data_IF_847292530207
#
_entry.id   IF_847292530207
#
_cell.length_a   1.000
_cell.length_b   1.000
_cell.length_c   1.000
_cell.angle_alpha   90.00
_cell.angle_beta   90.00
_cell.angle_gamma   90.00
#
_symmetry.space_group_name_H-M   'P 1'
#
loop_
_entity.id
_entity.type
_entity.pdbx_description
1 polymer ?
#
# COMPACT_ATOMS: atom_id res chain seq x y z
N UNK A 1 -24.00 2.07 20.96
CA UNK A 1 -23.11 2.19 20.15
C UNK A 1 -22.77 1.00 18.71
N UNK A 2 -22.42 1.81 17.41
CA UNK A 2 -22.62 0.78 16.16
C UNK A 2 -21.70 -0.14 16.71
N UNK A 3 -21.93 -1.10 16.01
CA UNK A 3 -21.12 -2.23 15.82
C UNK A 3 -20.98 -2.63 14.29
N UNK A 4 -19.89 -2.81 13.49
CA UNK A 4 -19.62 -3.35 11.75
C UNK A 4 -19.07 -4.66 12.38
N UNK A 5 -19.45 -5.37 11.53
CA UNK A 5 -18.28 -6.69 11.18
C UNK A 5 -17.67 -6.37 9.86
N UNK A 6 -16.45 -7.09 10.43
CA UNK A 6 -15.24 -7.02 9.39
C UNK A 6 -14.75 -8.05 9.16
N UNK A 7 -14.40 -8.63 8.35
CA UNK A 7 -14.33 -9.89 7.36
C UNK A 7 -12.77 -9.71 6.89
N UNK A 8 -11.69 -10.42 7.67
CA UNK A 8 -10.29 -10.03 7.23
C UNK A 8 -9.53 -10.19 8.93
N UNK A 9 -8.31 -10.24 8.77
CA UNK A 9 -7.16 -10.59 9.83
C UNK A 9 -6.84 -9.23 10.59
N UNK A 10 -6.53 -9.24 11.92
CA UNK A 10 -5.72 -8.22 12.30
C UNK A 10 -4.31 -7.68 11.81
N UNK A 11 -3.51 -8.66 11.30
CA UNK A 11 -1.90 -8.00 10.74
C UNK A 11 -1.94 -7.72 9.39
N UNK A 12 -3.19 -7.88 8.62
CA UNK A 12 -3.55 -7.09 7.23
C UNK A 12 -3.60 -5.49 7.05
N UNK A 13 -2.77 -5.05 6.52
CA UNK A 13 -2.75 -4.13 6.12
C UNK A 13 -3.75 -3.19 6.28
N UNK A 14 -4.85 -3.66 4.78
CA UNK A 14 -5.98 -3.29 4.56
C UNK A 14 -7.08 -3.06 5.46
N UNK A 15 -6.88 -4.37 6.65
CA UNK A 15 -7.95 -4.75 7.29
C UNK A 15 -7.88 -3.45 8.94
N UNK A 16 -6.46 -2.94 8.83
CA UNK A 16 -6.03 -2.44 9.95
C UNK A 16 -6.45 -0.87 9.26
N UNK A 17 -5.77 -0.46 8.47
CA UNK A 17 -6.45 0.39 7.97
C UNK A 17 -8.19 0.90 8.40
N UNK A 18 -8.86 0.37 7.79
CA UNK A 18 -10.89 0.18 8.64
C UNK A 18 -10.63 0.18 10.12
N UNK A 19 -10.05 -0.44 10.83
CA UNK A 19 -10.18 -0.52 11.95
C UNK A 19 -9.43 1.11 12.55
N UNK A 20 -8.62 1.13 12.49
CA UNK A 20 -7.49 2.31 12.85
C UNK A 20 -8.91 3.54 12.42
N UNK A 21 -9.89 3.39 11.35
CA UNK A 21 -10.73 4.38 10.84
C UNK A 21 -12.08 4.50 12.16
N UNK A 22 -12.37 3.08 12.08
CA UNK A 22 -13.64 2.64 12.95
C UNK A 22 -12.98 3.60 14.78
N UNK A 23 -12.28 3.00 14.69
CA UNK A 23 -11.13 3.33 16.51
C UNK A 23 -11.59 4.97 16.51
N UNK A 24 -10.63 5.90 15.43
CA UNK A 24 -11.08 6.88 15.05
C UNK A 24 -12.43 8.28 15.80
N UNK A 25 -13.53 7.20 15.22
CA UNK A 25 -14.93 7.90 15.17
C UNK A 25 -15.97 6.77 16.61
N UNK A 26 -15.52 6.47 16.81
CA UNK A 26 -15.73 5.41 17.95
C UNK A 26 -16.59 4.15 17.45
N UNK A 27 -16.18 4.11 16.45
CA UNK A 27 -17.27 2.52 15.82
C UNK A 27 -16.51 1.57 16.51
N UNK A 28 -17.53 0.52 16.32
CA UNK A 28 -16.92 -0.85 17.38
C UNK A 28 -16.79 -1.77 15.97
N UNK A 29 -15.81 -2.52 16.22
CA UNK A 29 -15.13 -3.49 14.98
C UNK A 29 -15.61 -4.62 15.54
N UNK A 30 -16.44 -5.39 15.25
CA UNK A 30 -16.60 -7.09 15.36
C UNK A 30 -15.51 -7.99 14.18
N UNK A 31 -14.66 -8.13 14.20
CA UNK A 31 -13.53 -9.08 13.36
C UNK A 31 -13.85 -10.19 13.61
N UNK A 32 -14.67 -10.65 12.07
CA UNK A 32 -14.81 -12.09 11.38
C UNK A 32 -13.39 -12.53 10.44
N UNK A 33 -12.59 -13.49 11.66
CA UNK A 33 -11.48 -13.63 11.11
C UNK A 33 -11.42 -14.83 9.66
N UNK A 34 -10.71 -14.34 8.63
CA UNK A 34 -10.82 -14.73 7.37
C UNK A 34 -9.55 -16.05 7.28
N UNK A 35 -9.56 -17.14 7.50
CA UNK A 35 -8.08 -18.01 7.32
C UNK A 35 -7.55 -17.51 5.89
N UNK A 36 -6.68 -17.04 5.90
CA UNK A 36 -6.08 -16.86 4.61
C UNK A 36 -4.89 -18.12 4.17
N UNK A 37 -4.87 -18.65 5.56
CA UNK A 37 -3.63 -19.72 5.14
C UNK A 37 -4.36 -21.06 4.46
N UNK A 38 -5.40 -21.50 4.65
CA UNK A 38 -6.29 -21.99 4.42
C UNK A 38 -7.23 -21.47 2.71
N UNK A 39 -6.88 -20.32 2.40
CA UNK A 39 -7.49 -19.62 0.83
C UNK A 39 -9.10 -19.60 1.32
N UNK A 40 -9.66 -19.30 2.62
CA UNK A 40 -11.04 -18.77 2.53
C UNK A 40 -11.17 -17.97 1.74
N UNK A 41 -10.67 -16.53 1.49
CA UNK A 41 -10.78 -15.76 0.72
C UNK A 41 -11.19 -15.86 -0.50
N UNK A 42 -10.75 -17.37 -1.02
CA UNK A 42 -10.48 -17.72 -2.30
C UNK A 42 -11.26 -19.13 -2.83
N UNK A 43 -12.34 -19.36 -1.70
CA UNK A 43 -13.26 -19.90 -2.27
C UNK A 43 -14.23 -19.59 -2.71
N UNK A 44 -15.06 -20.46 -4.10
CA UNK A 44 -16.14 -19.91 -4.89
C UNK A 44 -17.19 -19.11 -4.36
N UNK A 45 -17.77 -19.48 -2.72
CA UNK A 45 -18.29 -18.91 -1.84
C UNK A 45 -18.26 -17.69 -1.64
N UNK A 46 -16.74 -17.29 -1.16
CA UNK A 46 -16.45 -16.32 -0.53
C UNK A 46 -16.17 -14.99 -1.99
N UNK A 47 -16.30 -15.55 -3.06
CA UNK A 47 -16.06 -14.72 -4.21
C UNK A 47 -17.77 -14.28 -4.85
N UNK A 48 -18.19 -15.30 -4.58
CA UNK A 48 -19.61 -15.20 -5.08
C UNK A 48 -20.28 -14.31 -4.05
N UNK A 49 -20.22 -13.99 -2.65
CA UNK A 49 -21.21 -13.68 -1.84
C UNK A 49 -21.14 -12.34 -1.07
N UNK A 50 -18.96 -12.21 -0.99
CA UNK A 50 -18.56 -11.50 -0.14
C UNK A 50 -17.37 -10.32 -1.26
N UNK A 51 -16.54 -11.06 -1.73
CA UNK A 51 -15.46 -9.99 -2.93
C UNK A 51 -15.27 -10.75 -4.02
N UNK A 52 -15.89 -10.05 -4.76
CA UNK A 52 -15.43 -10.60 -5.88
C UNK A 52 -13.81 -11.12 -6.55
N UNK A 53 -13.28 -10.04 -6.13
CA UNK A 53 -11.63 -10.63 -6.26
C UNK A 53 -10.94 -11.65 -5.36
N UNK A 54 -11.37 -11.85 -4.26
CA UNK A 54 -11.02 -13.14 -3.36
C UNK A 54 -10.09 -12.28 -2.65
N UNK A 55 -10.13 -11.36 -2.25
CA UNK A 55 -9.29 -10.28 -0.95
C UNK A 55 -9.98 -9.86 -0.36
N UNK A 56 -9.63 -9.24 1.15
CA UNK A 56 -9.44 -8.58 2.31
C UNK A 56 -9.64 -7.09 2.31
N UNK A 57 -10.06 -6.69 2.94
CA UNK A 57 -11.46 -6.73 3.81
C UNK A 57 -13.10 -6.29 3.51
N UNK A 58 -13.83 -7.08 4.11
CA UNK A 58 -15.19 -6.74 3.37
C UNK A 58 -15.86 -6.51 4.71
N UNK A 59 -16.33 -5.58 4.79
CA UNK A 59 -17.33 -4.70 5.54
C UNK A 59 -18.86 -5.19 5.56
N UNK A 60 -19.89 -5.48 6.25
CA UNK A 60 -21.01 -5.56 6.62
C UNK A 60 -21.88 -4.98 7.86
N UNK A 61 -22.56 -4.39 7.47
CA UNK A 61 -22.62 -3.22 7.94
C UNK A 61 -24.43 -3.84 8.75
N UNK A 62 -25.22 -2.78 9.88
CA UNK A 62 -26.25 -3.49 10.68
C UNK A 62 -27.18 -3.75 9.86
N UNK A 63 -27.19 -3.07 8.89
CA UNK A 63 -28.54 -3.07 7.63
C UNK A 63 -28.44 -4.25 7.20
N UNK A 64 -27.44 -4.90 6.81
CA UNK A 64 -26.86 -5.91 6.27
C UNK A 64 -26.26 -5.50 4.66
N UNK A 65 -25.91 -4.19 4.48
CA UNK A 65 -24.95 -3.45 3.12
C UNK A 65 -23.65 -4.02 3.11
N UNK A 66 -22.91 -4.15 2.40
CA UNK A 66 -21.82 -4.80 2.54
C UNK A 66 -21.05 -4.08 1.66
N UNK A 67 -19.71 -3.47 1.89
CA UNK A 67 -18.77 -3.31 0.94
C UNK A 67 -17.36 -3.78 1.18
N UNK A 68 -16.84 -3.87 0.15
CA UNK A 68 -15.10 -4.40 -0.27
C UNK A 68 -14.46 -3.12 -0.54
N UNK A 69 -13.28 -3.40 -0.56
CA UNK A 69 -12.06 -1.99 -0.34
C UNK A 69 -12.21 -1.48 0.43
N UNK A 70 -10.56 -1.30 1.03
CA UNK A 70 -10.40 -0.37 2.56
C UNK A 70 -10.52 0.65 2.62
N UNK A 71 -10.37 1.50 1.42
CA UNK A 71 -10.16 2.96 1.27
C UNK A 71 -11.92 3.34 0.98
N UNK A 72 -12.36 2.40 0.57
CA UNK A 72 -14.33 3.05 0.46
C UNK A 72 -14.81 2.53 1.12
N UNK A 73 -14.59 1.34 2.11
CA UNK A 73 -14.65 1.04 3.53
C UNK A 73 -14.85 2.24 4.34
N UNK A 74 -13.79 2.77 4.31
CA UNK A 74 -13.36 3.81 5.93
C UNK A 74 -13.98 5.01 5.33
N UNK A 75 -13.92 5.59 4.30
CA UNK A 75 -14.92 6.66 3.30
C UNK A 75 -16.24 6.24 4.01
N UNK A 76 -17.14 5.53 3.44
CA UNK A 76 -18.45 4.68 4.30
C UNK A 76 -18.43 4.91 5.55
N UNK A 77 -17.94 4.27 6.29
CA UNK A 77 -17.55 4.41 7.97
C UNK A 77 -18.11 6.02 8.41
N UNK A 78 -16.79 6.40 7.89
CA UNK A 78 -16.97 8.35 8.23
C UNK A 78 -18.53 8.94 8.02
N UNK A 79 -18.29 8.68 6.60
CA UNK A 79 -19.50 9.14 6.09
C UNK A 79 -21.35 9.03 6.43
N UNK A 80 -21.40 7.27 7.43
CA UNK A 80 -22.29 7.05 7.96
C UNK A 80 -22.48 7.60 9.15
N UNK A 81 -21.40 7.22 9.89
CA UNK A 81 -21.13 7.16 11.77
C UNK A 81 -20.17 8.17 11.90
N UNK A 82 -19.12 8.61 11.25
CA UNK A 82 -18.43 9.73 11.70
C UNK A 82 -18.90 11.33 12.02
N UNK A 83 -20.61 11.44 12.12
CA UNK A 83 -21.12 13.29 12.26
C UNK A 83 -20.17 13.86 12.78
N UNK A 84 -19.75 15.10 12.44
CA UNK A 84 -19.03 15.73 12.86
C UNK A 84 -17.44 15.38 12.62
N UNK A 85 -17.13 14.63 12.29
CA UNK A 85 -15.30 14.66 12.28
C UNK A 85 -15.30 14.96 11.14
N UNK A 86 -13.67 15.18 11.44
CA UNK A 86 -12.99 16.09 9.90
C UNK A 86 -12.06 14.89 9.29
N UNK A 87 -12.10 14.07 9.11
CA UNK A 87 -11.73 12.25 8.73
C UNK A 87 -12.29 13.12 7.45
N UNK A 88 -13.22 13.12 6.92
CA UNK A 88 -14.36 13.17 5.48
C UNK A 88 -14.92 14.33 5.63
N UNK A 89 -14.24 15.57 4.92
CA UNK A 89 -14.76 16.64 4.73
C UNK A 89 -15.80 16.27 4.00
N UNK A 90 -17.46 16.71 3.91
CA UNK A 90 -18.83 17.02 3.28
C UNK A 90 -18.60 17.30 1.41
N UNK A 91 -18.67 16.85 0.93
CA UNK A 91 -19.07 16.93 -0.84
C UNK A 91 -19.57 17.74 -1.15
N UNK A 92 -20.29 18.80 -0.25
CA UNK A 92 -20.81 19.92 -0.22
C UNK A 92 -19.80 21.26 -0.20
N UNK A 93 -18.97 20.69 0.46
CA UNK A 93 -18.10 21.50 1.16
C UNK A 93 -16.56 21.70 -0.15
N UNK A 94 -16.65 22.05 -1.25
CA UNK A 94 -15.82 21.54 -2.47
C UNK A 94 -14.42 21.57 -2.23
N UNK A 95 -13.62 22.45 -1.80
CA UNK A 95 -12.69 22.88 -1.12
C UNK A 95 -11.92 22.06 -0.87
N UNK A 96 -12.17 21.63 0.54
CA UNK A 96 -11.25 20.85 1.74
C UNK A 96 -12.03 19.46 1.09
N UNK A 97 -12.93 18.85 0.60
CA UNK A 97 -13.29 17.86 -0.53
C UNK A 97 -12.00 17.29 -1.64
N UNK A 98 -11.78 18.55 -2.66
CA UNK A 98 -11.06 18.22 -3.29
C UNK A 98 -9.81 18.04 -2.61
N UNK A 99 -8.99 19.06 -1.71
CA UNK A 99 -7.73 18.91 -1.27
C UNK A 99 -7.69 17.29 -0.28
N UNK A 100 -8.72 16.84 0.01
CA UNK A 100 -8.79 15.34 0.81
C UNK A 100 -8.78 14.36 0.02
N UNK A 101 -9.54 14.92 -1.55
CA UNK A 101 -9.37 14.01 -2.50
C UNK A 101 -7.96 13.94 -3.29
N UNK A 102 -7.61 14.80 -3.31
CA UNK A 102 -6.19 15.10 -3.29
C UNK A 102 -4.81 14.35 -2.90
N UNK A 103 -5.35 14.35 -1.62
CA UNK A 103 -4.08 13.69 -0.89
C UNK A 103 -4.38 12.36 -0.51
N UNK A 104 -5.75 12.20 -1.13
CA UNK A 104 -5.87 10.29 -0.69
C UNK A 104 -5.45 9.69 -2.33
N UNK A 105 -5.88 10.48 -3.72
CA UNK A 105 -4.93 9.98 -4.88
C UNK A 105 -3.59 9.86 -4.78
N UNK A 106 -3.27 11.16 -4.11
CA UNK A 106 -1.30 10.59 -3.63
C UNK A 106 -0.85 9.84 -3.28
N UNK A 107 -1.92 9.68 -1.81
CA UNK A 107 -1.60 8.41 -1.04
C UNK A 107 -1.32 6.94 -1.78
N UNK A 108 -2.69 6.96 -2.74
CA UNK A 108 -2.98 5.86 -3.88
C UNK A 108 -2.07 5.41 -4.73
N UNK A 109 -1.88 6.27 -5.52
CA UNK A 109 -0.83 6.65 -6.31
C UNK A 109 0.58 6.57 -6.40
N UNK A 110 1.11 7.38 -5.44
CA UNK A 110 2.35 7.78 -5.00
C UNK A 110 3.30 7.17 -4.14
N UNK A 111 2.32 6.60 -3.28
CA UNK A 111 3.03 6.03 -1.83
C UNK A 111 2.55 4.94 -1.36
N UNK A 112 1.62 4.15 -1.83
CA UNK A 112 0.80 2.88 -1.88
C UNK A 112 1.68 1.68 -2.81
N UNK A 113 2.23 2.08 -3.53
CA UNK A 113 3.27 0.86 -4.72
C UNK A 113 4.45 0.99 -4.08
N UNK A 114 5.34 2.35 -3.88
CA UNK A 114 6.14 1.65 -3.40
C UNK A 114 6.82 1.33 -2.11
N UNK A 115 5.58 1.90 -0.88
CA UNK A 115 6.03 1.12 0.15
C UNK A 115 5.26 -0.32 0.38
N UNK A 116 4.08 -0.86 -0.77
CA UNK A 116 3.68 -1.81 -0.50
C UNK A 116 4.95 -3.10 -1.12
N UNK A 117 5.51 -2.41 -2.28
CA UNK A 117 6.25 -3.25 -2.86
C UNK A 117 7.60 -3.28 -1.58
N UNK A 118 8.23 -2.41 -0.95
CA UNK A 118 8.73 -2.70 0.24
C UNK A 118 9.16 -3.67 0.84
N UNK A 119 7.18 -3.72 1.33
CA UNK A 119 6.52 -4.32 2.42
C UNK A 119 6.60 -5.72 1.80
N UNK A 120 6.44 -5.94 0.59
CA UNK A 120 6.64 -7.65 -0.18
C UNK A 120 7.35 -8.02 -0.19
N UNK A 121 8.65 -6.85 -0.48
CA UNK A 121 9.87 -7.77 -0.42
C UNK A 121 11.00 -7.46 0.40
N UNK A 122 10.31 -6.98 1.91
CA UNK A 122 11.27 -7.08 3.04
C UNK A 122 9.91 -8.03 4.09
N UNK A 123 9.10 -8.33 3.53
CA UNK A 123 7.97 -8.62 5.23
C UNK A 123 7.56 -9.91 4.13
N UNK A 124 6.98 -10.25 2.89
CA UNK A 124 5.60 -11.20 2.54
C UNK A 124 6.44 -12.21 2.01
N UNK A 125 7.40 -12.32 1.11
CA UNK A 125 8.38 -12.58 0.02
C UNK A 125 9.31 -13.56 1.21
N UNK A 126 10.19 -13.39 2.30
CA UNK A 126 10.52 -13.89 3.24
C UNK A 126 9.78 -14.78 3.86
N UNK A 127 8.62 -14.60 4.60
CA UNK A 127 7.97 -15.25 5.38
C UNK A 127 6.89 -16.65 3.97
N UNK A 128 6.75 -15.92 2.56
CA UNK A 128 6.40 -17.54 1.73
C UNK A 128 7.38 -18.17 1.60
N UNK A 129 8.95 -17.87 1.64
CA UNK A 129 10.05 -18.95 1.24
C UNK A 129 10.09 -18.44 0.18
N UNK A 130 9.72 -17.07 -0.75
CA UNK A 130 10.30 -16.52 -2.03
C UNK A 130 11.27 -15.66 -2.20
N UNK A 131 12.28 -16.29 -2.62
CA UNK A 131 13.18 -14.97 -3.03
C UNK A 131 12.82 -13.93 -3.34
N UNK A 132 13.09 -12.86 -2.43
CA UNK A 132 12.90 -11.41 -2.77
C UNK A 132 14.42 -10.90 -3.67
N UNK A 133 13.83 -9.89 -4.44
CA UNK A 133 14.73 -9.23 -5.73
C UNK A 133 15.85 -8.58 -4.75
N UNK A 134 16.55 -10.26 -4.31
CA UNK A 134 18.33 -9.92 -4.24
C UNK A 134 19.21 -9.60 -5.23
N UNK A 135 18.37 -9.86 -6.22
CA UNK A 135 19.30 -9.55 -7.39
C UNK A 135 19.86 -8.98 -7.63
N UNK A 136 21.48 -8.73 -8.52
CA UNK A 136 22.27 -7.96 -8.53
C UNK A 136 21.60 -6.38 -9.19
N UNK A 137 20.58 -6.71 -10.07
CA UNK A 137 20.16 -5.59 -10.96
C UNK A 137 18.46 -5.48 -11.03
N UNK A 138 17.62 -4.64 -11.46
CA UNK A 138 16.64 -4.35 -10.95
C UNK A 138 15.44 -5.43 -11.79
N UNK A 139 16.26 -5.95 -13.18
CA UNK A 139 15.48 -7.02 -13.73
C UNK A 139 15.90 -8.51 -13.32
N UNK A 140 17.12 -8.72 -12.74
CA UNK A 140 17.68 -9.77 -12.52
C UNK A 140 19.33 -9.88 -12.18
N UNK A 141 20.17 -10.72 -12.19
CA UNK A 141 21.15 -11.60 -12.31
C UNK A 141 21.91 -10.10 -13.49
N UNK A 142 21.24 -9.53 -14.52
CA UNK A 142 21.36 -9.11 -15.56
C UNK A 142 21.43 -7.43 -15.97
N UNK A 143 22.44 -6.69 -15.85
CA UNK A 143 22.37 -5.07 -16.40
C UNK A 143 21.31 -4.85 -17.23
N UNK A 144 19.70 -4.50 -16.99
CA UNK A 144 19.18 -3.75 -18.02
C UNK A 144 18.71 -2.41 -18.40
N UNK A 145 18.16 -2.01 -19.32
CA UNK A 145 17.34 -0.55 -19.31
C UNK A 145 16.94 -0.09 -18.20
N UNK A 146 16.06 -0.59 -17.61
CA UNK A 146 15.50 -0.74 -16.31
C UNK A 146 16.50 -0.15 -15.09
N UNK A 147 17.84 -0.50 -15.61
CA UNK A 147 18.56 -0.07 -14.38
C UNK A 147 19.15 1.50 -14.71
N UNK A 148 19.47 1.87 -16.06
CA UNK A 148 19.71 3.27 -16.58
C UNK A 148 19.28 4.06 -16.46
N UNK A 149 17.91 3.97 -16.68
CA UNK A 149 16.39 4.97 -16.15
C UNK A 149 16.56 5.22 -15.29
N UNK A 150 16.80 4.75 -13.82
CA UNK A 150 17.16 5.33 -12.38
C UNK A 150 18.53 6.29 -12.37
N UNK A 151 19.11 6.52 -13.42
CA UNK A 151 21.03 6.90 -13.57
C UNK A 151 20.59 9.04 -13.00
N UNK A 152 19.44 9.42 -14.21
CA UNK A 152 19.16 10.72 -14.48
C UNK A 152 18.99 11.40 -12.93
N UNK A 153 17.50 11.11 -12.08
CA UNK A 153 17.04 11.54 -11.35
C UNK A 153 17.86 10.84 -10.03
N UNK A 154 18.08 9.68 -9.86
CA UNK A 154 18.89 8.81 -9.05
C UNK A 154 20.32 9.58 -8.60
N UNK A 155 21.00 9.91 -9.47
CA UNK A 155 22.01 11.09 -9.13
C UNK A 155 21.61 12.44 -8.87
N UNK A 156 20.86 13.19 -9.04
CA UNK A 156 20.14 14.30 -8.56
C UNK A 156 19.99 13.82 -7.04
N UNK A 157 19.20 13.03 -6.71
CA UNK A 157 18.71 12.64 -5.31
C UNK A 157 19.78 12.00 -4.37
N UNK A 158 20.65 11.57 -5.53
CA UNK A 158 22.46 10.92 -3.89
C UNK A 158 22.74 12.53 -3.87
N UNK A 159 23.21 13.63 -4.83
CA UNK A 159 23.76 14.37 -4.98
C UNK A 159 22.86 15.42 -3.33
N UNK A 160 21.74 15.36 -3.42
CA UNK A 160 21.09 16.40 -2.64
C UNK A 160 20.92 15.86 -0.95
N UNK A 161 20.44 14.28 -0.85
CA UNK A 161 20.44 13.54 0.38
C UNK A 161 21.19 12.05 -0.28
N UNK A 162 22.19 12.00 0.05
CA UNK A 162 23.32 10.17 -0.23
C UNK A 162 22.57 9.71 0.72
N UNK A 163 22.13 10.00 2.31
CA UNK A 163 21.21 8.90 3.42
C UNK A 163 20.79 8.39 2.74
N UNK A 164 19.56 8.33 1.52
CA UNK A 164 18.45 7.59 1.45
C UNK A 164 18.83 5.97 0.21
N UNK A 165 20.26 6.52 -0.09
CA UNK A 165 21.18 5.31 -0.32
C UNK A 165 21.60 4.57 0.24
N UNK A 166 22.57 5.35 1.05
CA UNK A 166 23.47 4.75 2.28
C UNK A 166 22.79 3.57 3.78
N UNK A 167 21.84 4.25 3.90
CA UNK A 167 21.05 3.48 4.55
C UNK A 167 20.36 2.21 4.14
N UNK A 168 20.72 1.80 3.20
CA UNK A 168 20.15 0.70 2.45
C UNK A 168 21.06 -0.28 1.69
N UNK A 169 22.09 -1.22 2.49
CA UNK A 169 23.11 -1.27 1.38
C UNK A 169 22.97 -2.14 0.24
N UNK A 170 22.12 -3.07 0.02
CA UNK A 170 21.30 -3.59 -1.35
C UNK A 170 21.17 -2.48 -2.37
N UNK A 171 20.65 -1.32 -1.99
CA UNK A 171 20.52 -0.02 -3.06
C UNK A 171 21.72 0.32 -3.33
N UNK A 172 22.88 0.68 -2.11
CA UNK A 172 24.00 1.29 -2.22
C UNK A 172 24.85 0.37 -3.16
N UNK A 173 25.25 -0.51 -2.97
CA UNK A 173 25.97 -1.70 -3.55
C UNK A 173 25.51 -1.00 -5.28
N UNK A 174 24.31 -1.67 -5.18
CA UNK A 174 23.31 -1.32 -7.06
C UNK A 174 23.86 0.13 -7.41
N UNK A 175 23.83 1.18 -6.39
CA UNK A 175 23.86 2.31 -6.98
C UNK A 175 25.29 2.94 -7.43
N UNK A 176 26.23 2.39 -6.08
CA UNK A 176 27.26 1.92 -6.89
C UNK A 176 27.89 1.27 -8.20
N UNK A 177 27.51 0.17 -8.35
CA UNK A 177 27.92 -1.02 -9.14
C UNK A 177 27.17 0.13 -10.67
N UNK A 178 25.84 0.67 -10.72
CA UNK A 178 25.85 1.29 -12.22
C UNK A 178 25.89 2.76 -12.57
N UNK A 179 26.76 3.35 -11.20
CA UNK A 179 26.89 4.70 -11.68
C UNK A 179 28.53 4.56 -11.81
N UNK A 180 29.32 3.71 -11.68
CA UNK A 180 30.84 2.76 -11.82
C UNK A 180 31.25 2.87 -13.12
N UNK A 181 30.16 3.06 -13.86
CA UNK A 181 30.08 2.29 -15.74
C UNK A 181 29.99 3.68 -16.53
N UNK A 182 31.27 3.15 -17.39
CA UNK A 182 31.99 3.95 -18.16
C UNK A 182 30.68 4.56 -19.10
N UNK A 183 29.99 3.96 -19.44
CA UNK A 183 28.57 4.67 -19.96
C UNK A 183 27.60 6.09 -19.05
N UNK A 184 28.14 5.56 -18.04
CA UNK A 184 27.29 6.82 -17.03
C UNK A 184 28.12 7.72 -16.76
N UNK A 185 29.48 7.48 -16.61
CA UNK A 185 30.30 8.36 -16.33
C UNK A 185 30.93 9.28 -17.73
N UNK A 186 30.57 8.93 -18.52
CA UNK A 186 30.72 9.84 -20.42
C UNK A 186 29.64 10.52 -20.59
N UNK A 187 28.52 10.11 -19.99
CA UNK A 187 27.29 10.89 -19.83
C UNK A 187 27.47 12.33 -19.21
N UNK A 188 27.89 12.13 -17.66
CA UNK A 188 28.52 12.99 -16.82
C UNK A 188 29.50 13.73 -16.99
N UNK A 189 30.47 13.71 -17.74
CA UNK A 189 31.78 14.57 -18.37
C UNK A 189 31.30 15.78 -18.94
N UNK A 190 30.12 16.44 -19.17
CA UNK A 190 29.62 17.81 -19.35
C UNK A 190 29.05 18.63 -18.61
#
# INVERSE_FOLDING_TARGET
MVTVKLHGIPYSTCTRRVITTCNEIGVKVDLVKVDLAKGEHKTPEFIATKQPFGIIPVLEDEDGFQVYESRAIARYVVAKYGKGSALLPPPTDVKPYALFEQAASIEYSAFDPPASGLAYERVFAPKKGLTTNEDKYLAGETFTLADLFHLPYGAMVYQMEPSLFDSRPAVKKWWDDITSRESWKAANAF
#
